data_IF_805479703722
#
_entry.id   IF_805479703722
#
_cell.length_a   1.000
_cell.length_b   1.000
_cell.length_c   1.000
_cell.angle_alpha   90.00
_cell.angle_beta   90.00
_cell.angle_gamma   90.00
#
_symmetry.space_group_name_H-M   'P 1'
#
loop_
_entity.id
_entity.type
_entity.pdbx_description
1 polymer ?
#
# COMPACT_ATOMS: atom_id res chain seq x y z
N UNK A 1 18.87 33.23 -14.10
CA UNK A 1 18.77 32.59 -15.03
C UNK A 1 17.47 32.28 -16.26
N UNK A 2 16.53 32.42 -16.59
CA UNK A 2 15.22 31.95 -17.76
C UNK A 2 15.52 31.01 -18.46
N UNK A 3 15.81 29.60 -17.49
CA UNK A 3 16.07 28.36 -18.57
C UNK A 3 14.58 28.02 -19.59
N UNK A 4 15.33 28.26 -20.74
CA UNK A 4 14.93 27.80 -22.17
C UNK A 4 14.27 26.65 -22.10
N UNK A 5 12.44 26.93 -22.39
CA UNK A 5 12.28 25.55 -22.66
C UNK A 5 12.48 25.36 -23.78
N UNK A 6 12.43 23.62 -24.02
CA UNK A 6 12.28 23.36 -25.50
C UNK A 6 11.13 23.16 -26.10
N UNK A 7 10.80 23.35 -27.27
CA UNK A 7 9.49 22.82 -28.00
C UNK A 7 8.41 22.08 -27.28
N UNK A 8 9.43 20.76 -27.17
CA UNK A 8 8.86 19.38 -26.57
C UNK A 8 8.15 19.75 -24.80
N UNK A 9 8.59 20.87 -24.47
CA UNK A 9 8.21 20.79 -22.95
C UNK A 9 6.97 21.90 -23.41
N UNK A 10 7.10 23.36 -24.12
CA UNK A 10 5.75 23.93 -24.73
C UNK A 10 4.84 23.10 -24.91
N UNK A 11 4.79 22.63 -25.61
CA UNK A 11 4.06 21.34 -26.09
C UNK A 11 3.10 20.36 -25.54
N UNK A 12 4.04 19.86 -24.26
CA UNK A 12 3.26 19.05 -23.12
C UNK A 12 2.92 20.57 -22.30
N UNK A 13 2.88 21.29 -22.34
CA UNK A 13 1.87 22.47 -21.32
C UNK A 13 1.42 22.76 -21.79
N UNK A 14 0.87 23.18 -23.45
CA UNK A 14 -0.14 23.42 -24.18
C UNK A 14 -1.02 22.36 -24.18
N UNK A 15 -0.77 20.99 -24.07
CA UNK A 15 -1.68 20.03 -23.57
C UNK A 15 -2.51 19.87 -22.59
N UNK A 16 -1.48 20.25 -21.50
CA UNK A 16 -1.61 19.65 -19.65
C UNK A 16 -2.87 21.25 -19.76
N UNK A 17 -2.61 21.98 -20.15
CA UNK A 17 -3.17 23.36 -20.07
C UNK A 17 -4.84 22.94 -20.62
N UNK A 18 -5.08 21.72 -21.59
CA UNK A 18 -6.75 21.73 -21.95
C UNK A 18 -6.19 22.17 -23.39
N UNK A 19 -5.18 21.96 -24.06
CA UNK A 19 -5.29 22.25 -25.83
C UNK A 19 -4.75 23.69 -26.42
N UNK A 20 -4.96 24.31 -27.23
CA UNK A 20 -4.31 25.43 -27.93
C UNK A 20 -4.75 26.66 -26.92
N UNK A 21 -6.39 26.44 -27.49
CA UNK A 21 -7.54 26.99 -27.44
C UNK A 21 -7.20 27.60 -26.11
N UNK A 22 -6.80 27.23 -24.73
CA UNK A 22 -7.04 27.37 -23.18
C UNK A 22 -5.69 28.17 -23.07
N UNK A 23 -5.19 27.56 -23.53
CA UNK A 23 -3.69 28.74 -23.37
C UNK A 23 -3.51 29.73 -24.09
N UNK A 24 -4.19 29.91 -25.45
CA UNK A 24 -4.55 31.12 -25.45
C UNK A 24 -5.30 32.30 -25.25
N UNK A 25 -6.33 31.70 -24.20
CA UNK A 25 -7.41 32.17 -23.16
C UNK A 25 -6.40 32.99 -22.06
N UNK A 26 -5.52 31.88 -21.61
CA UNK A 26 -4.65 32.65 -20.55
C UNK A 26 -3.61 33.42 -20.72
N UNK A 27 -3.46 33.03 -21.82
CA UNK A 27 -2.25 34.10 -22.87
C UNK A 27 -3.18 35.54 -22.79
N UNK A 28 -4.34 35.52 -23.17
CA UNK A 28 -5.14 36.54 -23.36
C UNK A 28 -5.67 37.02 -22.41
N UNK A 29 -5.50 36.55 -21.25
CA UNK A 29 -6.04 37.37 -19.78
C UNK A 29 -7.39 36.84 -19.51
N UNK A 30 -7.86 36.21 -20.47
CA UNK A 30 -9.49 35.69 -20.21
C UNK A 30 -9.83 34.63 -19.41
N UNK A 31 -8.65 33.68 -19.06
CA UNK A 31 -8.52 33.00 -17.73
C UNK A 31 -7.12 33.06 -16.93
N UNK A 32 -7.62 33.93 -15.62
CA UNK A 32 -7.12 33.85 -14.73
C UNK A 32 -6.40 32.36 -14.02
N UNK A 33 -5.18 32.42 -14.39
CA UNK A 33 -4.76 31.27 -13.74
C UNK A 33 -3.67 31.48 -12.66
N UNK A 34 -4.45 30.67 -10.97
CA UNK A 34 -3.63 31.31 -9.81
C UNK A 34 -2.19 30.72 -9.99
N UNK A 35 -1.10 31.02 -9.06
CA UNK A 35 -0.14 30.43 -9.08
C UNK A 35 -0.38 29.36 -8.22
N UNK A 36 -1.61 29.13 -7.34
CA UNK A 36 -2.10 27.64 -6.67
C UNK A 36 -2.31 26.62 -7.71
N UNK A 37 -3.45 27.35 -8.88
CA UNK A 37 -3.80 26.74 -9.64
C UNK A 37 -2.32 25.56 -10.30
N UNK A 38 -1.34 26.62 -10.69
CA UNK A 38 -0.51 25.69 -11.64
C UNK A 38 0.16 24.66 -10.69
N UNK A 39 0.27 25.20 -9.15
CA UNK A 39 1.14 24.02 -8.10
C UNK A 39 -0.08 23.20 -8.00
N UNK A 40 -1.23 22.80 -7.92
CA UNK A 40 -1.97 22.14 -7.97
C UNK A 40 -2.32 20.74 -9.02
N UNK A 41 -2.31 21.30 -10.37
CA UNK A 41 -2.01 20.50 -11.37
C UNK A 41 -0.36 19.73 -11.14
N UNK A 42 0.16 20.82 -10.78
CA UNK A 42 1.61 20.24 -10.63
C UNK A 42 2.22 19.54 -9.58
N UNK A 43 1.56 19.17 -8.90
CA UNK A 43 1.90 18.53 -7.59
C UNK A 43 1.51 17.00 -7.69
N UNK A 44 3.18 16.67 -7.61
CA UNK A 44 3.07 14.92 -7.60
C UNK A 44 3.21 14.71 -6.07
N UNK A 45 2.20 13.38 -6.02
CA UNK A 45 2.28 12.95 -4.39
C UNK A 45 3.75 11.92 -4.52
N UNK A 46 3.76 10.95 -5.62
CA UNK A 46 4.99 10.29 -5.46
C UNK A 46 6.23 10.23 -6.63
N UNK A 47 7.52 9.88 -5.95
CA UNK A 47 8.71 10.74 -6.09
C UNK A 47 8.78 9.54 -7.29
N UNK A 48 9.98 9.88 -7.92
CA UNK A 48 10.51 8.70 -9.29
C UNK A 48 10.35 7.27 -9.32
N UNK A 49 11.01 7.13 -7.89
CA UNK A 49 10.77 5.52 -7.58
C UNK A 49 9.67 4.93 -6.72
N UNK A 50 8.58 6.36 -6.65
CA UNK A 50 7.00 5.28 -6.17
C UNK A 50 6.84 5.49 -4.80
N UNK A 51 7.86 6.61 -3.98
CA UNK A 51 8.01 6.76 -2.54
C UNK A 51 7.31 8.01 -2.64
N UNK A 52 6.19 8.03 -1.49
CA UNK A 52 5.46 9.49 -0.95
C UNK A 52 6.45 10.23 -0.50
N UNK A 53 5.92 11.59 -1.28
CA UNK A 53 6.82 12.73 -0.97
C UNK A 53 6.26 13.36 0.16
N UNK A 54 7.16 13.72 1.78
CA UNK A 54 6.90 14.06 2.41
C UNK A 54 5.93 15.65 2.69
N UNK A 55 4.99 15.72 2.88
CA UNK A 55 4.56 17.04 3.00
C UNK A 55 3.15 17.35 3.94
N UNK A 56 3.22 18.63 5.09
CA UNK A 56 2.28 18.97 5.53
C UNK A 56 2.46 18.24 6.93
N UNK A 57 3.08 17.59 7.48
CA UNK A 57 3.42 16.06 8.29
C UNK A 57 3.72 16.93 9.87
N UNK A 58 3.44 16.34 11.00
CA UNK A 58 3.88 16.88 12.18
C UNK A 58 4.44 15.70 13.05
N UNK A 59 4.19 14.30 12.87
CA UNK A 59 5.41 13.20 12.72
C UNK A 59 5.94 13.17 11.93
N UNK A 60 6.87 12.16 12.84
CA UNK A 60 8.36 12.08 12.36
C UNK A 60 8.53 11.24 10.85
N UNK A 61 9.53 11.84 9.80
CA UNK A 61 9.51 11.29 8.87
C UNK A 61 11.32 11.19 8.32
N UNK A 62 11.96 10.31 8.34
CA UNK A 62 13.55 10.16 7.70
C UNK A 62 13.35 9.66 6.24
N UNK A 63 14.82 9.71 6.02
CA UNK A 63 15.06 9.08 4.73
C UNK A 63 14.37 7.83 4.24
N UNK A 64 14.37 7.42 3.62
CA UNK A 64 14.15 5.40 3.09
C UNK A 64 15.88 4.96 3.00
N UNK A 65 16.06 4.08 3.78
CA UNK A 65 17.41 3.41 3.89
C UNK A 65 17.06 2.47 2.45
N UNK A 66 18.15 2.85 1.20
CA UNK A 66 18.31 2.02 0.31
C UNK A 66 18.27 0.20 0.14
N UNK A 67 19.33 0.53 1.14
CA UNK A 67 19.16 -1.56 1.59
C UNK A 67 18.42 -2.41 1.84
N UNK A 68 17.47 -1.29 2.22
CA UNK A 68 15.72 -2.39 2.19
C UNK A 68 14.94 -2.07 1.14
N UNK A 69 15.13 -2.95 0.30
CA UNK A 69 14.55 -2.74 -0.73
C UNK A 69 13.44 -4.08 -0.86
N UNK A 70 12.47 -3.70 -2.29
CA UNK A 70 11.49 -4.72 -2.63
C UNK A 70 11.87 -4.98 -4.55
N UNK A 71 12.02 -5.80 -5.01
CA UNK A 71 11.94 -6.47 -6.30
C UNK A 71 10.72 -6.33 -6.78
N UNK A 72 10.10 -5.74 -8.02
CA UNK A 72 9.03 -6.05 -8.60
C UNK A 72 9.11 -7.81 -9.40
N UNK A 73 8.17 -8.66 -8.89
CA UNK A 73 7.92 -10.03 -9.33
C UNK A 73 7.64 -10.02 -11.19
N UNK A 74 8.31 -10.98 -11.50
CA UNK A 74 8.01 -11.19 -12.85
C UNK A 74 6.82 -11.70 -13.17
N UNK A 75 5.33 -10.95 -13.18
CA UNK A 75 3.91 -11.70 -13.57
C UNK A 75 3.70 -11.35 -15.07
N UNK A 76 4.54 -12.20 -15.62
CA UNK A 76 4.09 -12.50 -17.21
C UNK A 76 3.25 -12.98 -17.82
N UNK A 77 3.37 -14.29 -17.43
CA UNK A 77 2.07 -15.52 -17.55
C UNK A 77 1.26 -15.88 -16.37
N UNK A 78 0.00 -16.89 -17.28
CA UNK A 78 -1.08 -16.94 -15.97
C UNK A 78 -0.10 -17.57 -15.25
N UNK A 79 0.67 -18.75 -15.59
CA UNK A 79 0.89 -19.38 -14.17
C UNK A 79 1.64 -18.85 -12.81
N UNK A 80 1.86 -18.03 -13.09
CA UNK A 80 2.72 -16.81 -12.45
C UNK A 80 1.52 -15.73 -11.44
N UNK A 81 0.40 -16.06 -11.79
CA UNK A 81 -0.70 -15.73 -10.77
C UNK A 81 -1.47 -16.82 -10.26
N UNK A 82 -1.66 -17.86 -10.77
CA UNK A 82 -2.26 -19.30 -10.54
C UNK A 82 -1.43 -19.57 -9.09
N UNK A 83 0.04 -19.34 -9.51
CA UNK A 83 0.44 -19.73 -7.88
C UNK A 83 0.29 -18.83 -7.07
N UNK A 84 0.44 -17.54 -7.34
CA UNK A 84 -0.19 -16.39 -6.15
C UNK A 84 -1.79 -16.53 -5.65
N UNK A 85 -2.71 -17.20 -6.35
CA UNK A 85 -3.95 -17.32 -5.83
C UNK A 85 -4.24 -18.98 -5.29
N UNK A 86 -3.08 -19.51 -5.56
CA UNK A 86 -3.29 -21.55 -5.56
C UNK A 86 -2.81 -20.67 -3.69
N UNK A 87 -1.70 -20.33 -3.32
CA UNK A 87 -1.00 -20.10 -2.26
C UNK A 87 -1.49 -19.36 -1.27
N UNK A 88 -2.77 -19.06 -1.53
CA UNK A 88 -3.60 -17.89 -0.28
C UNK A 88 -4.83 -19.08 -0.17
N UNK A 89 -5.15 -19.95 -1.40
CA UNK A 89 -5.93 -20.80 -0.95
C UNK A 89 -6.15 -21.98 -0.12
N UNK A 90 -4.65 -22.65 -0.35
CA UNK A 90 -3.68 -23.64 0.65
C UNK A 90 -3.93 -23.21 1.75
N UNK A 91 -2.83 -22.06 2.02
CA UNK A 91 -3.24 -21.15 3.08
C UNK A 91 -4.15 -20.66 4.14
N UNK A 92 -4.88 -20.50 3.35
CA UNK A 92 -6.05 -20.20 4.54
C UNK A 92 -7.21 -21.59 4.34
N UNK A 93 -7.38 -22.32 3.36
CA UNK A 93 -8.36 -23.84 3.36
C UNK A 93 -9.67 -23.13 2.85
N UNK A 94 -9.37 -22.08 1.90
CA UNK A 94 -10.48 -21.13 1.07
C UNK A 94 -10.42 -21.40 -0.97
N UNK A 95 -11.55 -20.99 -1.19
CA UNK A 95 -11.74 -20.95 -2.59
C UNK A 95 -12.49 -19.56 -2.49
N UNK A 96 -11.20 -18.82 -3.43
CA UNK A 96 -12.03 -17.28 -3.72
C UNK A 96 -13.38 -17.21 -4.76
N UNK A 97 -12.98 -17.87 -5.69
CA UNK A 97 -13.75 -17.79 -7.02
C UNK A 97 -12.97 -16.92 -8.25
N UNK A 98 -11.73 -16.24 -7.66
CA UNK A 98 -11.16 -15.89 -8.53
C UNK A 98 -10.04 -16.23 -9.16
N UNK A 99 -10.17 -16.17 -10.35
CA UNK A 99 -9.21 -16.65 -11.76
C UNK A 99 -7.87 -15.74 -12.06
N UNK A 100 -6.93 -16.86 -12.78
CA UNK A 100 -6.05 -15.73 -12.67
C UNK A 100 -6.22 -14.64 -13.96
N UNK A 101 -7.24 -14.69 -15.06
CA UNK A 101 -7.43 -14.15 -15.70
C UNK A 101 -8.39 -12.92 -15.36
N UNK A 102 -9.36 -12.83 -14.35
CA UNK A 102 -10.20 -12.01 -13.60
C UNK A 102 -9.04 -11.13 -12.91
N UNK A 103 -8.23 -11.75 -11.85
CA UNK A 103 -7.02 -10.82 -11.10
C UNK A 103 -6.12 -10.05 -12.23
N UNK A 104 -5.51 -10.82 -13.11
CA UNK A 104 -4.78 -10.27 -14.51
C UNK A 104 -5.41 -8.50 -14.79
N UNK A 105 -6.59 -8.83 -15.46
CA UNK A 105 -7.70 -8.24 -16.20
C UNK A 105 -7.77 -7.08 -15.43
N UNK A 106 -8.44 -7.24 -13.96
CA UNK A 106 -8.95 -5.88 -12.35
C UNK A 106 -7.56 -5.41 -12.48
N UNK A 107 -6.93 -5.91 -12.05
CA UNK A 107 -5.36 -4.84 -12.19
C UNK A 107 -4.56 -4.48 -13.22
N UNK A 108 -4.76 -4.50 -14.14
CA UNK A 108 -4.56 -3.74 -15.54
C UNK A 108 -5.39 -2.78 -15.53
N UNK A 109 -6.55 -3.02 -15.16
CA UNK A 109 -7.61 -1.38 -15.13
C UNK A 109 -7.48 -0.62 -13.97
N UNK A 110 -7.22 -1.37 -12.64
CA UNK A 110 -6.78 -0.36 -11.83
C UNK A 110 -5.34 0.18 -12.16
N UNK A 111 -4.44 -0.74 -12.56
CA UNK A 111 -3.00 0.39 -13.09
C UNK A 111 -3.53 1.48 -14.36
N UNK A 112 -4.31 1.08 -15.22
CA UNK A 112 -4.60 2.31 -15.74
C UNK A 112 -5.55 3.08 -15.31
N UNK A 113 -6.00 3.16 -14.59
CA UNK A 113 -7.16 4.33 -13.16
C UNK A 113 -5.85 5.26 -13.07
N UNK A 114 -5.00 4.66 -12.40
CA UNK A 114 -3.54 5.08 -11.48
C UNK A 114 -2.88 6.15 -12.76
N UNK A 115 -2.59 5.11 -13.54
CA UNK A 115 -2.00 6.32 -14.27
C UNK A 115 -2.48 7.69 -15.43
N UNK A 116 -3.50 7.37 -15.62
CA UNK A 116 -4.51 8.52 -15.63
C UNK A 116 -4.76 9.47 -14.72
N UNK A 117 -4.07 9.62 -13.74
CA UNK A 117 -4.04 10.17 -12.27
C UNK A 117 -3.04 10.98 -12.42
N UNK A 118 -2.72 11.54 -12.81
CA UNK A 118 -1.05 12.74 -12.93
C UNK A 118 -0.14 12.94 -11.61
N UNK A 119 -1.48 12.95 -10.87
CA UNK A 119 -0.94 13.52 -9.21
C UNK A 119 -0.26 12.11 -8.46
N UNK A 120 -0.74 10.69 -8.99
CA UNK A 120 -0.29 10.37 -8.43
C UNK A 120 -0.05 8.56 -9.00
N UNK A 121 0.51 9.20 -10.35
CA UNK A 121 1.04 7.81 -11.75
C UNK A 121 2.33 7.54 -11.35
N UNK A 122 3.35 8.25 -10.41
CA UNK A 122 4.42 8.00 -9.88
C UNK A 122 4.44 6.78 -8.87
N UNK A 123 3.28 6.51 -8.42
CA UNK A 123 3.42 5.61 -7.54
C UNK A 123 3.44 3.48 -8.29
N UNK A 124 3.00 3.66 -9.22
CA UNK A 124 3.22 2.81 -10.40
C UNK A 124 4.75 2.37 -10.51
N UNK A 125 5.76 3.49 -10.49
CA UNK A 125 7.32 3.23 -10.65
C UNK A 125 8.08 2.54 -8.70
N UNK A 126 7.40 2.63 -8.33
CA UNK A 126 7.40 1.61 -7.41
C UNK A 126 7.15 0.11 -7.29
N UNK A 127 7.48 -1.01 -6.36
CA UNK A 127 6.66 -2.42 -6.50
C UNK A 127 5.27 -2.12 -6.24
N UNK A 128 4.19 -3.19 -7.05
CA UNK A 128 2.82 -3.18 -7.09
C UNK A 128 2.79 -4.67 -7.19
N UNK A 129 1.92 -5.04 -6.44
CA UNK A 129 1.32 -6.78 -6.33
C UNK A 129 -0.59 -6.71 -6.64
N UNK A 130 -0.62 -7.68 -7.73
CA UNK A 130 -2.17 -7.90 -7.65
C UNK A 130 -2.66 -8.89 -6.38
N UNK A 131 -3.00 -8.37 -5.89
CA UNK A 131 -3.64 -9.03 -4.13
C UNK A 131 -5.14 -9.67 -4.41
N UNK A 132 -5.56 -10.61 -3.85
CA UNK A 132 -6.76 -11.19 -2.96
C UNK A 132 -7.00 -10.83 -2.30
N UNK A 133 -7.91 -9.84 -1.78
CA UNK A 133 -8.60 -9.61 -0.14
C UNK A 133 -9.20 -10.74 -0.05
N UNK A 134 -9.50 -11.13 1.02
CA UNK A 134 -10.06 -12.23 1.59
C UNK A 134 -11.00 -11.92 2.18
N UNK A 135 -12.75 -11.96 2.08
CA UNK A 135 -13.81 -11.63 2.72
C UNK A 135 -13.93 -11.86 4.06
N UNK A 136 -14.60 -11.45 5.02
CA UNK A 136 -14.78 -11.79 6.41
C UNK A 136 -15.44 -12.69 6.99
N UNK A 137 -14.93 -13.30 7.73
CA UNK A 137 -15.55 -14.93 8.56
C UNK A 137 -15.85 -14.30 9.72
N UNK A 138 -15.45 -13.36 10.52
CA UNK A 138 -16.20 -12.85 11.71
C UNK A 138 -16.33 -11.45 11.51
N UNK A 139 -17.25 -10.90 12.76
CA UNK A 139 -17.60 -9.76 13.12
C UNK A 139 -16.07 -9.08 14.08
N UNK A 140 -15.87 -9.96 14.40
CA UNK A 140 -14.28 -9.42 15.46
C UNK A 140 -13.26 -9.14 14.17
N UNK A 141 -12.32 -8.09 13.92
CA UNK A 141 -11.39 -8.00 13.57
C UNK A 141 -10.01 -9.03 13.96
N UNK A 142 -9.79 -8.83 15.33
CA UNK A 142 -8.96 -9.83 15.84
C UNK A 142 -8.63 -11.15 15.70
N UNK A 143 -10.12 -11.62 15.96
CA UNK A 143 -10.51 -13.18 15.50
C UNK A 143 -10.16 -13.03 13.72
N UNK A 144 -10.66 -12.49 12.99
CA UNK A 144 -10.05 -12.80 11.67
C UNK A 144 -8.96 -12.35 11.20
N UNK A 145 -8.29 -11.52 11.87
CA UNK A 145 -6.47 -11.56 11.93
C UNK A 145 -5.72 -12.57 12.45
N UNK A 146 -6.04 -13.20 13.51
CA UNK A 146 -5.34 -14.24 14.09
C UNK A 146 -5.49 -15.21 12.66
N UNK A 147 -6.75 -15.89 11.96
CA UNK A 147 -7.09 -16.86 11.25
C UNK A 147 -6.00 -16.59 9.70
N UNK A 148 -6.24 -15.16 9.49
CA UNK A 148 -4.89 -14.36 8.50
C UNK A 148 -3.71 -14.91 8.77
N UNK A 149 -3.02 -14.48 10.02
CA UNK A 149 -1.82 -14.51 10.69
C UNK A 149 -1.57 -16.56 10.02
N UNK A 150 -2.64 -17.40 11.19
CA UNK A 150 -2.58 -18.45 10.65
C UNK A 150 -1.87 -18.71 9.11
N UNK A 151 -2.76 -18.09 8.42
CA UNK A 151 -2.23 -18.60 6.72
C UNK A 151 -0.76 -17.72 5.95
N UNK A 152 -0.49 -16.39 7.04
CA UNK A 152 0.35 -16.26 7.00
C UNK A 152 1.91 -17.27 7.08
N UNK A 153 1.93 -18.08 8.14
CA UNK A 153 2.92 -18.71 8.62
C UNK A 153 3.01 -19.61 7.32
N UNK A 154 1.83 -20.63 7.31
CA UNK A 154 1.49 -21.44 6.40
C UNK A 154 2.47 -21.34 5.45
N UNK A 155 2.34 -20.40 4.71
CA UNK A 155 2.68 -19.60 3.13
C UNK A 155 3.84 -19.55 3.44
N UNK A 156 4.30 -18.87 4.39
CA UNK A 156 5.41 -18.57 4.93
C UNK A 156 6.60 -19.44 4.83
N UNK A 157 5.90 -21.01 5.62
CA UNK A 157 6.64 -22.33 5.57
C UNK A 157 6.95 -22.79 4.50
N UNK A 158 6.01 -23.06 3.68
CA UNK A 158 5.75 -23.26 2.51
C UNK A 158 6.99 -22.77 1.21
N UNK A 159 7.06 -21.36 1.54
CA UNK A 159 7.82 -20.86 0.17
C UNK A 159 9.66 -20.90 0.80
N UNK A 160 9.75 -20.81 2.26
CA UNK A 160 10.74 -21.37 2.84
C UNK A 160 10.56 -22.25 4.27
N UNK A 161 11.37 -23.62 3.39
CA UNK A 161 11.02 -24.90 4.43
C UNK A 161 11.62 -24.79 5.92
N UNK A 162 13.27 -24.31 5.62
CA UNK A 162 14.58 -24.33 6.39
C UNK A 162 14.71 -23.00 7.29
N UNK A 163 13.37 -22.38 6.80
CA UNK A 163 13.17 -21.10 8.08
C UNK A 163 12.38 -21.00 8.97
N UNK A 164 11.84 -19.78 9.71
CA UNK A 164 10.92 -20.12 11.09
C UNK A 164 10.12 -18.91 11.15
N UNK A 165 8.75 -19.44 11.46
CA UNK A 165 7.38 -18.17 11.78
C UNK A 165 7.61 -17.61 13.34
N UNK A 166 8.34 -16.30 14.00
CA UNK A 166 8.27 -16.39 15.04
C UNK A 166 6.94 -15.16 15.69
N UNK A 167 6.06 -15.79 15.77
CA UNK A 167 5.15 -15.13 16.25
C UNK A 167 5.14 -14.89 17.89
N UNK A 168 5.62 -13.68 18.13
CA UNK A 168 5.76 -12.83 19.39
C UNK A 168 4.28 -13.09 19.91
N UNK A 169 3.21 -13.16 19.50
CA UNK A 169 1.90 -12.85 20.19
C UNK A 169 1.73 -13.50 20.94
N UNK A 170 1.36 -13.50 22.44
CA UNK A 170 1.08 -14.22 23.40
C UNK A 170 -0.57 -14.31 23.79
N UNK A 171 -1.18 -13.67 23.37
CA UNK A 171 -2.89 -13.79 23.37
C UNK A 171 -3.29 -13.95 22.43
N UNK A 172 -4.69 -14.15 23.03
CA UNK A 172 -5.76 -13.64 21.89
C UNK A 172 -6.23 -12.45 21.24
N UNK A 173 -6.22 -11.94 20.01
CA UNK A 173 -6.59 -10.71 19.32
C UNK A 173 -8.29 -10.41 19.47
N UNK A 174 -8.78 -11.15 19.55
CA UNK A 174 -10.22 -11.29 19.98
C UNK A 174 -10.61 -9.87 21.01
N UNK A 175 -11.24 -8.89 20.31
CA UNK A 175 -11.47 -7.89 20.67
C UNK A 175 -10.64 -6.77 21.37
N UNK A 176 -9.41 -7.16 20.83
CA UNK A 176 -8.30 -5.80 20.93
C UNK A 176 -7.79 -5.60 19.67
N UNK A 177 -8.20 -5.82 18.45
CA UNK A 177 -7.78 -4.66 17.36
C UNK A 177 -8.87 -4.37 16.73
N UNK A 178 -8.44 -3.10 16.37
CA UNK A 178 -9.79 -2.10 15.79
C UNK A 178 -8.81 -1.55 14.85
N UNK A 179 -9.90 -0.88 13.81
CA UNK A 179 -9.31 0.08 12.81
C UNK A 179 -9.44 1.13 13.34
N UNK A 180 -8.17 1.93 12.73
CA UNK A 180 -8.09 3.48 13.87
C UNK A 180 -9.37 4.52 12.39
N UNK A 181 -10.29 5.19 12.97
CA UNK A 181 -11.66 5.40 12.12
C UNK A 181 -11.12 6.99 11.11
N UNK A 182 -10.06 7.31 11.94
CA UNK A 182 -9.45 9.22 11.90
C UNK A 182 -8.71 9.23 10.70
N UNK A 183 -7.84 7.60 9.94
CA UNK A 183 -7.19 7.57 8.95
C UNK A 183 -7.86 7.75 7.52
N UNK A 184 -9.15 7.83 7.37
CA UNK A 184 -10.68 7.26 6.70
C UNK A 184 -11.28 8.36 6.41
N UNK A 185 -11.26 9.27 5.38
CA UNK A 185 -12.47 10.15 4.81
C UNK A 185 -13.20 8.87 4.11
N UNK A 186 -14.57 8.74 3.53
CA UNK A 186 -15.36 8.28 3.54
C UNK A 186 -15.17 6.82 2.89
N UNK A 187 -15.01 5.68 3.39
CA UNK A 187 -14.77 4.57 1.95
C UNK A 187 -13.23 3.92 2.64
N UNK A 188 -12.69 3.97 3.66
CA UNK A 188 -11.18 3.12 3.67
C UNK A 188 -11.55 1.72 4.42
N UNK A 189 -10.84 1.37 5.44
CA UNK A 189 -11.10 0.04 5.62
C UNK A 189 -12.79 -0.06 5.48
N UNK A 190 -13.50 0.71 6.25
CA UNK A 190 -15.17 1.05 6.09
C UNK A 190 -15.21 0.01 4.96
N UNK A 191 -15.08 0.86 3.41
CA UNK A 191 -15.16 -0.20 2.25
C UNK A 191 -14.71 -1.53 2.09
N UNK A 192 -13.92 -1.78 2.53
CA UNK A 192 -13.03 -3.23 2.70
C UNK A 192 -14.15 -4.46 3.70
N UNK A 193 -14.20 -3.45 4.84
CA UNK A 193 -14.99 -4.25 5.93
C UNK A 193 -16.39 -4.16 6.21
N UNK A 194 -16.98 -2.83 5.65
CA UNK A 194 -18.29 -2.81 5.23
C UNK A 194 -19.39 -3.47 4.21
N UNK A 195 -19.34 -2.47 3.32
CA UNK A 195 -20.04 -2.84 1.70
C UNK A 195 -19.63 -4.01 1.10
N UNK A 196 -18.51 -4.75 1.19
CA UNK A 196 -18.10 -5.30 0.63
C UNK A 196 -17.77 -6.88 1.18
N UNK A 197 -18.03 -6.97 3.22
CA UNK A 197 -18.24 -8.21 3.90
C UNK A 197 -17.81 -8.86 3.19
N UNK A 198 -18.95 -9.58 2.80
CA UNK A 198 -19.38 -10.90 1.54
C UNK A 198 -18.64 -11.49 0.50
N UNK A 199 -17.84 -10.50 -0.24
CA UNK A 199 -16.99 -10.78 -1.52
C UNK A 199 -15.50 -10.70 -1.17
N UNK A 200 -15.08 -11.89 -2.37
CA UNK A 200 -13.49 -11.67 -2.21
C UNK A 200 -13.27 -10.11 -3.11
N UNK A 201 -12.16 -9.55 -2.69
CA UNK A 201 -11.64 -8.10 -3.43
C UNK A 201 -10.46 -8.23 -4.28
N UNK A 202 -10.40 -7.76 -5.61
CA UNK A 202 -9.30 -7.69 -5.90
C UNK A 202 -8.33 -6.29 -5.95
N UNK A 203 -7.58 -6.21 -5.42
CA UNK A 203 -7.06 -4.34 -5.52
C UNK A 203 -5.15 -4.59 -5.80
N UNK A 204 -4.87 -3.26 -5.80
CA UNK A 204 -3.72 -3.38 -6.39
C UNK A 204 -2.62 -3.21 -4.99
N UNK A 205 -2.05 -3.97 -4.24
CA UNK A 205 -0.81 -3.32 -3.13
C UNK A 205 0.31 -2.79 -3.51
N UNK A 206 0.26 -1.65 -2.88
CA UNK A 206 1.89 -1.32 -2.68
C UNK A 206 2.55 -1.15 -1.61
N UNK A 207 3.52 -2.26 -1.49
CA UNK A 207 4.19 -2.52 -0.25
C UNK A 207 5.42 -1.31 0.46
N UNK A 208 6.11 -0.36 -0.06
CA UNK A 208 6.96 0.53 0.52
C UNK A 208 6.73 1.63 0.10
N UNK A 209 6.15 2.18 -0.16
CA UNK A 209 5.23 3.54 -0.46
C UNK A 209 5.41 4.64 0.29
N UNK A 210 5.62 4.07 1.62
CA UNK A 210 5.83 4.96 2.85
C UNK A 210 6.78 4.89 3.59
N UNK A 211 7.70 4.17 3.16
CA UNK A 211 9.33 3.93 4.05
C UNK A 211 9.98 4.95 4.49
N UNK A 212 9.86 4.94 5.40
CA UNK A 212 11.18 5.94 6.07
C UNK A 212 9.81 6.68 7.37
N UNK A 213 8.45 6.78 7.08
CA UNK A 213 7.79 7.04 7.95
C UNK A 213 7.15 6.43 9.23
N UNK A 214 7.18 7.34 10.24
CA UNK A 214 6.63 6.61 11.53
C UNK A 214 5.35 6.74 11.06
N UNK A 215 4.54 5.12 12.35
CA UNK A 215 3.36 5.13 11.86
C UNK A 215 2.56 5.86 12.30
N UNK A 216 2.56 7.32 13.32
CA UNK A 216 1.57 8.36 12.69
C UNK A 216 1.45 9.16 11.87
N UNK A 217 2.95 8.97 10.91
CA UNK A 217 3.14 9.78 9.62
C UNK A 217 2.15 9.21 8.67
N UNK A 218 2.53 8.11 8.59
CA UNK A 218 1.66 7.01 7.37
C UNK A 218 0.00 7.21 7.48
N UNK A 219 0.04 7.28 8.77
CA UNK A 219 -1.67 7.83 8.96
C UNK A 219 -2.10 9.42 8.58
N UNK A 220 -1.53 10.25 8.95
CA UNK A 220 -1.07 11.61 8.96
C UNK A 220 -1.27 11.71 6.85
N UNK A 221 -0.71 11.00 6.21
CA UNK A 221 -0.80 10.98 4.94
C UNK A 221 -2.12 10.90 4.59
N UNK A 222 -2.48 10.14 4.89
CA UNK A 222 -4.06 9.34 4.45
C UNK A 222 -5.42 10.64 4.06
N UNK A 223 -4.60 11.86 4.63
CA UNK A 223 -5.77 12.89 4.50
C UNK A 223 -6.12 13.44 3.35
N UNK A 224 -4.74 13.02 2.39
CA UNK A 224 -4.59 13.19 0.90
C UNK A 224 -4.52 12.04 0.05
N UNK A 225 -3.97 11.12 0.76
CA UNK A 225 -3.87 9.75 -0.54
C UNK A 225 -5.51 9.07 -0.85
N UNK A 226 -6.44 9.38 0.22
CA UNK A 226 -7.44 8.89 0.37
C UNK A 226 -8.50 9.83 -0.78
N UNK A 227 -8.65 10.96 -0.97
CA UNK A 227 -8.98 11.71 -2.28
C UNK A 227 -8.86 11.22 -3.45
N UNK A 228 -7.36 10.27 -3.77
CA UNK A 228 -7.21 9.65 -5.05
C UNK A 228 -7.53 8.02 -4.86
N UNK A 229 -8.53 7.85 -3.53
CA UNK A 229 -8.87 6.02 -3.50
C UNK A 229 -7.74 5.42 -2.61
N UNK A 230 -6.58 5.72 -2.43
CA UNK A 230 -5.69 4.99 -1.92
C UNK A 230 -6.04 4.63 -0.30
N UNK A 231 -6.14 3.48 0.39
CA UNK A 231 -6.09 2.96 1.21
C UNK A 231 -5.15 2.43 2.02
N UNK A 232 -4.88 3.04 3.28
CA UNK A 232 -3.74 2.56 4.24
C UNK A 232 -4.19 1.50 4.33
N UNK A 233 -3.16 0.31 4.38
CA UNK A 233 -3.28 -0.75 4.61
C UNK A 233 -2.12 -1.81 5.42
N UNK A 234 -2.03 -3.14 6.04
CA UNK A 234 -0.90 -3.46 6.15
C UNK A 234 -0.80 -4.73 5.29
N UNK A 235 0.19 -5.64 5.14
CA UNK A 235 0.96 -7.04 4.23
C UNK A 235 0.21 -8.31 4.51
N UNK A 236 -1.38 -8.24 5.54
CA UNK A 236 -1.58 -9.41 5.82
C UNK A 236 -1.81 -10.45 4.65
N UNK A 237 -2.79 -10.17 4.05
CA UNK A 237 -2.77 -10.93 2.73
C UNK A 237 -2.21 -10.91 1.75
N UNK A 238 -1.26 -9.75 1.22
CA UNK A 238 -0.13 -9.71 0.31
C UNK A 238 0.93 -11.21 0.81
N UNK A 239 1.02 -10.32 1.97
CA UNK A 239 2.16 -11.52 2.35
C UNK A 239 1.71 -12.79 2.13
N UNK A 240 0.34 -13.44 2.29
CA UNK A 240 0.29 -14.68 2.43
C UNK A 240 0.10 -15.18 0.55
N UNK A 241 0.26 -14.15 -0.50
CA UNK A 241 0.61 -14.30 -1.86
C UNK A 241 2.01 -14.08 -2.27
N UNK A 242 2.71 -13.49 -1.45
CA UNK A 242 3.92 -13.05 -1.80
C UNK A 242 4.70 -13.22 -0.64
N UNK A 243 5.49 -14.08 0.06
CA UNK A 243 5.95 -14.07 0.92
C UNK A 243 8.11 -14.53 0.12
N UNK A 244 7.66 -14.59 -0.88
CA UNK A 244 9.03 -14.58 -1.63
C UNK A 244 9.67 -13.06 -1.63
N UNK A 245 8.50 -11.98 -1.94
CA UNK A 245 8.51 -10.49 -2.39
C UNK A 245 8.88 -10.31 -0.97
N UNK A 246 8.13 -10.23 0.06
CA UNK A 246 7.68 -9.49 1.24
C UNK A 246 8.03 -9.60 2.54
N UNK A 247 9.09 -11.06 2.69
CA UNK A 247 9.90 -11.68 3.32
C UNK A 247 10.65 -12.51 3.21
N UNK A 248 11.74 -11.74 2.25
CA UNK A 248 12.30 -12.69 1.24
C UNK A 248 13.91 -12.70 2.21
N UNK A 249 14.73 -11.57 2.99
CA UNK A 249 15.50 -11.91 3.30
C UNK A 249 15.12 -10.58 4.64
N UNK A 250 17.07 -10.46 5.32
CA UNK A 250 17.12 -9.31 5.99
C UNK A 250 17.11 -7.42 5.73
N UNK A 251 17.22 -7.89 3.97
CA UNK A 251 17.15 -6.56 3.02
C UNK A 251 15.57 -6.00 2.47
N UNK A 252 14.75 -7.17 3.15
CA UNK A 252 13.46 -6.90 3.00
C UNK A 252 12.71 -5.55 3.99
N UNK A 253 12.45 -4.53 3.38
CA UNK A 253 11.47 -3.20 4.24
C UNK A 253 10.64 -4.75 5.75
N UNK A 254 11.25 -3.80 6.71
CA UNK A 254 9.85 -4.03 7.35
C UNK A 254 8.26 -3.86 6.95
N UNK A 255 7.24 -4.37 7.65
CA UNK A 255 6.03 -3.56 6.78
C UNK A 255 5.77 -3.52 8.28
N UNK A 256 4.95 -2.42 8.29
CA UNK A 256 4.23 -1.88 9.07
C UNK A 256 2.71 -2.09 8.97
N UNK A 257 1.57 -2.49 9.88
CA UNK A 257 0.29 -2.48 9.87
C UNK A 257 -0.41 -1.14 10.42
N UNK A 258 0.08 -0.20 10.05
CA UNK A 258 -0.52 1.03 10.25
C UNK A 258 -1.77 2.14 10.81
N UNK A 259 -2.64 0.79 9.81
CA UNK A 259 -4.51 1.29 9.77
C UNK A 259 -4.94 -0.01 11.16
N UNK A 260 -3.73 -0.49 11.79
CA UNK A 260 -4.56 -1.09 12.71
C UNK A 260 -3.81 -0.76 13.91
N UNK A 261 -4.69 -0.82 14.95
CA UNK A 261 -4.33 -0.32 16.66
C UNK A 261 -5.09 -1.69 17.45
N UNK A 262 -3.83 -1.92 18.65
CA UNK A 262 -3.87 -3.15 19.18
C UNK A 262 -4.69 -2.21 20.79
N UNK A 263 -5.22 -2.56 21.17
CA UNK A 263 -5.71 -2.49 22.98
C UNK A 263 -4.47 -3.47 23.47
N UNK A 264 -3.72 -3.52 23.66
CA UNK A 264 -2.58 -4.19 24.81
C UNK A 264 -3.08 -3.92 26.32
N UNK A 265 -3.14 -4.53 27.56
CA UNK A 265 -3.23 -3.75 28.91
C UNK A 265 -2.13 -3.21 29.01
N UNK A 266 -1.46 -2.61 28.91
CA UNK A 266 -0.08 -1.55 29.17
C UNK A 266 0.45 -0.69 28.30
N UNK A 267 -0.12 -1.15 26.50
CA UNK A 267 -0.28 0.27 25.54
C UNK A 267 -0.65 -0.09 24.41
N UNK A 268 -1.46 1.07 23.57
CA UNK A 268 -1.16 1.57 22.56
C UNK A 268 -0.30 0.86 21.36
N UNK A 269 -0.96 0.13 20.34
CA UNK A 269 0.32 -0.40 19.50
C UNK A 269 0.29 -0.19 18.31
N UNK A 270 0.55 -1.39 17.39
CA UNK A 270 0.46 -1.84 15.85
C UNK A 270 1.76 -2.51 15.66
N UNK A 271 1.36 -3.60 14.76
CA UNK A 271 1.64 -4.79 14.24
C UNK A 271 3.00 -4.85 13.26
N UNK A 272 4.09 -5.02 12.76
CA UNK A 272 4.75 -5.21 11.69
C UNK A 272 5.24 -6.48 11.81
N UNK A 273 5.98 -6.83 10.42
CA UNK A 273 6.21 -8.12 10.07
C UNK A 273 8.18 -7.65 9.78
N UNK A 274 8.89 -8.57 9.71
CA UNK A 274 10.28 -8.18 9.54
C UNK A 274 10.54 -9.49 9.55
N UNK A 275 11.33 -9.55 8.09
CA UNK A 275 12.06 -10.66 8.15
C UNK A 275 13.60 -10.44 8.44
N UNK A 276 14.10 -11.91 8.55
CA UNK A 276 15.68 -11.88 9.34
C UNK A 276 16.06 -12.97 8.58
N UNK A 277 17.85 -12.87 8.76
CA UNK A 277 18.21 -14.14 8.02
C UNK A 277 17.52 -15.75 8.34
N UNK A 278 17.15 -15.61 9.66
CA UNK A 278 16.98 -17.25 9.72
C UNK A 278 14.95 -17.33 10.28
N UNK A 279 14.52 -16.41 9.57
CA UNK A 279 12.91 -16.24 9.68
C UNK A 279 12.13 -15.14 9.10
N UNK A 280 10.75 -14.94 9.48
CA UNK A 280 9.94 -13.90 9.39
C UNK A 280 9.33 -13.71 10.96
N UNK A 281 9.32 -12.49 11.67
CA UNK A 281 8.86 -11.72 12.80
C UNK A 281 7.76 -11.48 12.69
N UNK A 282 6.68 -11.81 12.91
CA UNK A 282 5.88 -10.84 13.96
C UNK A 282 5.95 -10.81 15.26
N UNK A 283 5.48 -9.24 15.44
CA UNK A 283 5.72 -8.23 16.49
C UNK A 283 4.63 -6.90 16.65
N UNK A 284 4.33 -6.87 17.64
CA UNK A 284 4.39 -5.57 18.02
C UNK A 284 5.11 -4.18 18.40
N UNK A 285 4.78 -2.73 18.18
CA UNK A 285 5.64 -1.83 18.51
C UNK A 285 4.52 -0.94 19.07
N UNK A 286 5.04 -0.31 20.34
CA UNK A 286 4.60 1.13 21.20
C UNK A 286 5.29 2.23 20.51
N UNK A 287 6.25 2.30 20.03
CA UNK A 287 6.92 3.28 19.20
C UNK A 287 6.91 3.45 17.77
N UNK A 288 5.33 4.58 17.80
CA UNK A 288 4.44 5.02 16.79
C UNK A 288 5.23 5.84 16.15
N UNK A 289 5.80 7.04 17.21
CA UNK A 289 6.25 8.01 16.58
C UNK A 289 7.89 7.94 15.91
N UNK A 290 8.53 6.77 16.22
CA UNK A 290 9.82 6.27 15.65
C UNK A 290 9.50 6.28 14.15
N UNK A 291 10.53 6.99 13.42
CA UNK A 291 10.44 6.91 12.13
C UNK A 291 11.49 5.95 11.45
N UNK A 292 11.66 5.00 10.85
CA UNK A 292 12.61 4.01 10.55
C UNK A 292 12.61 3.41 8.76
N UNK A 293 13.55 3.78 8.23
CA UNK A 293 14.05 4.19 7.06
C UNK A 293 14.12 2.96 6.84
N UNK A 294 14.17 1.68 7.29
CA UNK A 294 14.03 0.39 6.86
C UNK A 294 12.42 0.08 7.00
N UNK A 295 11.42 0.58 7.27
CA UNK A 295 10.05 0.02 7.92
C UNK A 295 9.25 0.91 6.39
N UNK A 296 8.23 0.51 6.52
CA UNK A 296 6.77 1.19 5.67
C UNK A 296 5.73 0.42 6.02
N UNK A 297 4.62 1.60 5.90
CA UNK A 297 3.15 1.02 5.65
C UNK A 297 2.55 0.91 4.20
N UNK A 298 1.83 0.00 3.76
CA UNK A 298 1.20 -0.54 2.50
C UNK A 298 0.18 0.32 2.25
N UNK A 299 -0.09 0.47 0.60
CA UNK A 299 -1.11 1.52 0.37
C UNK A 299 -1.98 -0.06 -0.66
N UNK A 300 -3.31 0.16 -0.31
CA UNK A 300 -4.74 -0.56 -1.26
C UNK A 300 -4.86 0.28 -2.29
N UNK A 301 -4.93 -0.18 -3.33
CA UNK A 301 -6.36 0.69 -4.49
C UNK A 301 -7.38 -0.01 -4.80
N UNK A 302 -8.73 -0.05 -4.73
CA UNK A 302 -9.77 -1.15 -5.21
C UNK A 302 -10.14 -0.47 -6.76
N UNK A 303 -10.39 0.93 -6.89
CA UNK A 303 -10.82 1.12 -8.25
C UNK A 303 -12.26 1.83 -7.47
#
# INVERSE_FOLDING_TARGET
>A
MIQDWTTGELNALVKNLGGEKVARKIQGGEVKVSSEDVADVAKVFFDKHGRRIPEGLQANVCDANKDFRLDQPELKVDASYIKRIQLLHESLGIDTGITSKQLREKCQRLRKMIADMPQTANILKGVNLPVVLVKRYSDDIGEDLEWQLDGVERSYLETFPDRKFYNHRKSTLAGQVKVIPEVFKEGGYKSIWGKKKSEHIIALFFPNPLQGYSIFAQREQMVSLSEFGFILSGAIEPMTMYPDILARDWDTPGLDLPALFISSWRSAGSFYFRAGRDGLVLSSTARLADALGSYSGGLLFLG
#
